data_IF_800817044124
#
_entry.id   IF_800817044124
#
_cell.length_a   1.000
_cell.length_b   1.000
_cell.length_c   1.000
_cell.angle_alpha   90.00
_cell.angle_beta   90.00
_cell.angle_gamma   90.00
#
_symmetry.space_group_name_H-M   'P 1'
#
loop_
_entity.id
_entity.type
_entity.pdbx_description
1 polymer ?
#
# COMPACT_ATOMS: atom_id res chain seq x y z
N UNK A 1 -4.75 35.91 23.81
CA UNK A 1 -5.22 34.54 24.03
C UNK A 1 -7.32 34.52 23.91
N UNK A 2 -7.06 34.18 22.45
CA UNK A 2 -8.61 34.04 22.51
C UNK A 2 -8.53 32.82 21.80
N UNK A 3 -9.17 31.59 22.77
CA UNK A 3 -9.61 30.24 22.00
C UNK A 3 -10.89 30.50 21.02
N UNK A 4 -10.64 29.78 20.08
CA UNK A 4 -11.44 29.28 18.83
C UNK A 4 -12.78 28.93 19.36
N UNK A 5 -13.80 29.15 19.30
CA UNK A 5 -14.58 28.57 19.38
C UNK A 5 -15.20 27.11 18.56
N UNK A 6 -14.93 25.88 19.24
CA UNK A 6 -15.46 24.77 19.04
C UNK A 6 -17.08 24.25 18.38
N UNK A 7 -17.70 24.60 17.40
CA UNK A 7 -18.96 24.36 16.90
C UNK A 7 -19.19 24.15 15.41
N UNK A 8 -19.22 22.50 15.26
CA UNK A 8 -19.68 22.44 13.78
C UNK A 8 -18.87 20.92 13.31
N UNK A 9 -19.04 19.93 14.23
CA UNK A 9 -18.45 18.83 14.07
C UNK A 9 -18.93 17.11 14.38
N UNK A 10 -20.30 17.59 13.59
CA UNK A 10 -21.12 16.58 13.32
C UNK A 10 -21.07 15.70 12.15
N UNK A 11 -20.95 16.12 11.17
CA UNK A 11 -21.27 15.54 9.56
C UNK A 11 -20.11 15.17 8.33
N UNK A 12 -19.01 16.25 9.15
CA UNK A 12 -17.55 15.42 8.26
C UNK A 12 -16.95 14.65 8.71
N UNK A 13 -17.05 14.17 9.99
CA UNK A 13 -16.31 12.88 10.69
C UNK A 13 -16.82 11.24 10.83
N UNK A 14 -18.02 11.67 10.30
CA UNK A 14 -18.46 10.08 9.99
C UNK A 14 -18.42 9.99 8.65
N UNK A 15 -18.37 10.82 7.77
CA UNK A 15 -18.36 10.59 6.18
C UNK A 15 -16.96 10.50 6.12
N UNK A 16 -15.69 10.52 6.83
CA UNK A 16 -14.56 10.54 7.08
C UNK A 16 -14.22 9.00 7.44
N UNK A 17 -14.62 8.98 8.59
CA UNK A 17 -14.42 7.55 9.28
C UNK A 17 -14.80 6.20 8.36
N UNK A 18 -15.94 6.27 7.56
CA UNK A 18 -16.72 5.35 6.58
C UNK A 18 -15.34 5.11 5.54
N UNK A 19 -15.07 6.31 4.99
CA UNK A 19 -13.74 6.42 3.46
C UNK A 19 -12.60 5.75 4.28
N UNK A 20 -12.03 6.24 5.41
CA UNK A 20 -11.29 5.88 6.13
C UNK A 20 -11.03 4.05 5.84
N UNK A 21 -12.61 3.16 6.90
CA UNK A 21 -12.98 2.12 6.78
C UNK A 21 -12.45 1.55 5.31
N UNK A 22 -13.18 1.70 4.19
CA UNK A 22 -13.42 1.00 3.24
C UNK A 22 -11.71 1.29 1.93
N UNK A 23 -11.29 2.28 2.62
CA UNK A 23 -9.62 2.70 1.79
C UNK A 23 -9.04 1.70 2.57
N UNK A 24 -8.95 1.34 3.90
CA UNK A 24 -8.40 0.25 4.94
C UNK A 24 -8.53 -1.20 4.23
N UNK A 25 -9.68 -1.60 4.20
CA UNK A 25 -10.22 -3.17 3.91
C UNK A 25 -9.65 -2.83 2.36
N UNK A 26 -10.02 -2.02 1.06
CA UNK A 26 -9.27 -2.28 -0.36
C UNK A 26 -7.94 -2.13 -0.07
N UNK A 27 -7.48 -1.48 0.19
CA UNK A 27 -5.77 -1.61 0.29
C UNK A 27 -5.21 -3.23 1.04
N UNK A 28 -5.84 -3.33 2.09
CA UNK A 28 -5.87 -4.33 2.44
C UNK A 28 -5.64 -5.70 1.61
N UNK A 29 -7.14 -5.54 1.58
CA UNK A 29 -7.28 -6.61 0.32
C UNK A 29 -6.30 -6.50 -0.88
N UNK A 30 -5.89 -5.93 -1.17
CA UNK A 30 -5.13 -5.57 -2.55
C UNK A 30 -3.50 -6.12 -2.44
N UNK A 31 -3.07 -5.76 -1.28
CA UNK A 31 -1.95 -6.56 -0.30
C UNK A 31 -2.23 -7.73 -0.62
N UNK A 32 -3.16 -8.56 0.43
CA UNK A 32 -3.60 -9.84 0.60
C UNK A 32 -3.71 -10.42 -0.94
N UNK A 33 -4.51 -10.01 -2.18
CA UNK A 33 -4.62 -10.75 -3.17
C UNK A 33 -3.11 -10.50 -4.03
N UNK A 34 -2.35 -9.41 -3.93
CA UNK A 34 -0.75 -9.24 -4.79
C UNK A 34 -0.48 -10.36 -3.79
N UNK A 35 -0.15 -10.70 -2.96
CA UNK A 35 0.58 -12.29 -1.82
C UNK A 35 0.32 -13.57 -2.14
N UNK A 36 -0.97 -13.67 -2.25
CA UNK A 36 -1.71 -14.70 -2.92
C UNK A 36 -1.22 -15.39 -4.74
N UNK A 37 -1.55 -14.27 -5.25
CA UNK A 37 -1.21 -13.79 -6.85
C UNK A 37 0.43 -14.56 -6.91
N UNK A 38 1.26 -14.60 -6.22
CA UNK A 38 2.79 -14.70 -6.20
C UNK A 38 2.98 -16.00 -6.01
N UNK A 39 2.54 -16.55 -4.82
CA UNK A 39 2.29 -18.06 -4.72
C UNK A 39 1.56 -18.57 -5.92
N UNK A 40 0.02 -18.53 -6.16
CA UNK A 40 -0.13 -18.89 -7.44
C UNK A 40 0.90 -19.22 -8.75
N UNK A 41 1.25 -18.02 -8.56
CA UNK A 41 1.87 -17.91 -10.10
C UNK A 41 2.98 -18.51 -10.06
N UNK A 42 3.62 -18.72 -8.98
CA UNK A 42 5.30 -19.01 -8.87
C UNK A 42 5.01 -20.97 -8.60
N UNK A 43 4.20 -21.31 -7.92
CA UNK A 43 3.33 -22.87 -8.01
C UNK A 43 3.52 -22.91 -9.17
N UNK A 44 2.21 -22.38 -10.10
CA UNK A 44 2.08 -22.51 -11.85
C UNK A 44 3.27 -23.07 -12.51
N UNK A 45 4.18 -21.84 -12.50
CA UNK A 45 5.18 -21.85 -12.98
C UNK A 45 6.57 -22.81 -12.57
N UNK A 46 6.65 -23.19 -11.43
CA UNK A 46 7.13 -24.76 -11.29
C UNK A 46 6.86 -26.03 -11.12
N UNK A 47 5.57 -26.04 -12.02
CA UNK A 47 4.53 -27.32 -12.38
C UNK A 47 4.32 -27.68 -11.26
N UNK A 48 3.45 -27.28 -10.05
CA UNK A 48 2.55 -27.43 -9.36
C UNK A 48 1.33 -27.79 -9.29
N UNK A 49 0.70 -28.52 -8.53
CA UNK A 49 -0.68 -28.46 -8.88
C UNK A 49 -1.08 -27.50 -7.88
N UNK A 50 -2.13 -26.93 -8.92
CA UNK A 50 -2.77 -25.69 -7.98
C UNK A 50 -4.16 -26.30 -8.07
N UNK A 51 -5.15 -26.35 -6.51
CA UNK A 51 -6.61 -27.11 -6.48
C UNK A 51 -7.62 -25.94 -6.77
N UNK A 52 -7.09 -24.97 -5.61
CA UNK A 52 -7.97 -23.61 -5.47
C UNK A 52 -7.04 -22.31 -5.32
N UNK A 53 -7.45 -21.68 -6.10
CA UNK A 53 -7.32 -20.05 -5.96
C UNK A 53 -8.48 -19.36 -5.05
N UNK A 54 -8.34 -19.10 -3.53
CA UNK A 54 -9.60 -18.65 -3.40
C UNK A 54 -9.25 -16.74 -2.74
N UNK A 55 -10.44 -16.22 -3.15
CA UNK A 55 -10.02 -14.74 -2.83
C UNK A 55 -11.14 -14.47 -1.46
N UNK A 56 -10.57 -13.77 -0.48
CA UNK A 56 -11.44 -14.08 0.90
C UNK A 56 -11.71 -15.06 1.54
N UNK A 57 -12.15 -14.55 2.79
CA UNK A 57 -13.01 -16.17 3.63
C UNK A 57 -14.17 -16.76 3.78
N UNK A 58 -14.46 -17.85 4.21
CA UNK A 58 -16.11 -18.01 4.86
C UNK A 58 -16.54 -18.45 3.57
N UNK A 59 -18.22 -18.65 3.55
CA UNK A 59 -18.27 -19.17 2.42
C UNK A 59 -18.54 -18.67 0.61
N UNK A 60 -18.52 -19.54 -0.38
CA UNK A 60 -18.11 -19.15 -1.76
C UNK A 60 -19.60 -18.33 -2.26
N UNK A 61 -19.32 -17.14 -2.72
CA UNK A 61 -20.58 -16.32 -2.81
C UNK A 61 -20.36 -16.54 -4.70
N UNK A 62 -18.96 -17.28 -5.16
CA UNK A 62 -18.81 -17.52 -7.17
C UNK A 62 -17.84 -18.78 -6.74
N UNK A 63 -17.61 -18.97 -7.95
CA UNK A 63 -16.67 -20.41 -7.99
C UNK A 63 -16.81 -20.77 -9.90
N UNK A 64 -15.30 -20.80 -9.99
CA UNK A 64 -15.47 -21.28 -11.59
C UNK A 64 -14.60 -22.58 -11.82
N UNK A 65 -14.44 -23.45 -11.94
CA UNK A 65 -13.02 -24.37 -12.47
C UNK A 65 -13.12 -23.79 -13.62
N UNK A 66 -11.06 -23.63 -14.21
CA UNK A 66 -10.64 -23.41 -15.51
C UNK A 66 -9.07 -24.52 -15.21
N UNK A 67 -9.25 -25.24 -15.77
CA UNK A 67 -8.58 -26.27 -15.76
C UNK A 67 -8.52 -27.16 -14.81
N UNK A 68 -7.38 -26.96 -14.12
CA UNK A 68 -7.41 -28.09 -12.44
C UNK A 68 -7.84 -27.31 -11.96
N UNK A 69 -7.55 -25.95 -11.86
CA UNK A 69 -7.74 -25.15 -10.59
C UNK A 69 -9.45 -24.53 -10.62
N UNK A 70 -10.01 -24.75 -9.24
CA UNK A 70 -10.99 -23.61 -8.84
C UNK A 70 -10.61 -22.38 -8.57
N UNK A 71 -11.13 -21.27 -8.91
CA UNK A 71 -10.92 -19.95 -8.83
C UNK A 71 -12.33 -19.25 -8.09
N UNK A 72 -12.19 -19.39 -6.72
CA UNK A 72 -13.59 -19.01 -5.76
C UNK A 72 -13.40 -17.14 -5.27
N UNK A 73 -14.38 -16.89 -5.45
CA UNK A 73 -14.84 -15.27 -4.33
C UNK A 73 -15.39 -15.91 -3.47
N UNK A 74 -15.11 -15.05 -2.15
CA UNK A 74 -15.69 -15.70 -0.46
C UNK A 74 -16.29 -14.38 -0.13
N UNK A 75 -17.31 -14.60 0.75
CA UNK A 75 -17.42 -13.27 1.52
C UNK A 75 -17.29 -12.32 2.24
N UNK A 76 -15.88 -12.84 2.95
CA UNK A 76 -14.96 -11.92 3.17
C UNK A 76 -14.04 -11.74 2.64
N UNK A 77 -13.82 -9.89 2.42
CA UNK A 77 -12.94 -9.68 1.23
C UNK A 77 -11.32 -10.00 1.87
N UNK A 78 -11.07 -10.01 3.40
CA UNK A 78 -10.27 -9.73 4.24
C UNK A 78 -9.22 -11.35 4.23
N UNK A 79 -8.53 -11.25 2.57
CA UNK A 79 -7.32 -12.03 2.82
C UNK A 79 -7.63 -13.22 1.77
N UNK A 80 -7.14 -14.09 1.41
CA UNK A 80 -7.16 -15.47 0.53
C UNK A 80 -6.09 -16.19 1.07
N UNK A 81 -5.85 -17.49 -0.05
CA UNK A 81 -5.19 -18.92 0.47
C UNK A 81 -5.16 -19.32 -1.10
N UNK A 82 -3.89 -19.94 -0.97
CA UNK A 82 -4.06 -21.20 -2.34
C UNK A 82 -3.83 -22.62 -1.89
N UNK A 83 -4.97 -23.47 -2.07
CA UNK A 83 -4.43 -24.83 -2.19
C UNK A 83 -3.86 -25.22 -3.03
N UNK A 84 -2.51 -25.39 -2.86
CA UNK A 84 -1.23 -25.97 -3.51
C UNK A 84 -1.55 -27.78 -3.29
N UNK A 85 -1.35 -28.60 -3.97
CA UNK A 85 -1.72 -29.68 -3.89
C UNK A 85 -0.20 -30.55 -2.76
N UNK A 86 -0.47 -30.92 -1.79
CA UNK A 86 1.05 -31.80 -0.97
C UNK A 86 1.45 -30.43 0.12
N UNK A 87 0.95 -29.79 0.27
CA UNK A 87 0.87 -28.90 1.27
C UNK A 87 0.21 -29.22 2.43
N UNK A 88 -0.59 -29.89 2.61
CA UNK A 88 -1.38 -30.15 3.65
C UNK A 88 -1.03 -31.63 3.89
N UNK A 89 -0.96 -31.80 5.16
CA UNK A 89 -0.47 -33.98 5.47
C UNK A 89 -1.64 -34.72 5.48
N UNK A 90 -2.62 -34.25 4.80
CA UNK A 90 -4.10 -35.01 4.54
C UNK A 90 -4.23 -35.47 3.02
N UNK A 91 -3.13 -35.00 2.39
CA UNK A 91 -3.61 -35.12 0.87
C UNK A 91 -2.78 -35.77 0.04
N UNK A 92 -2.83 -36.85 -0.72
CA UNK A 92 -2.61 -37.51 -1.48
C UNK A 92 -1.47 -37.12 -1.89
N UNK A 93 -0.46 -37.80 -2.33
CA UNK A 93 0.92 -37.19 -3.29
C UNK A 93 0.80 -37.30 -4.38
N UNK A 94 1.11 -36.67 -5.32
CA UNK A 94 1.12 -36.67 -6.49
C UNK A 94 2.58 -36.06 -7.25
N UNK A 95 3.34 -36.20 -8.30
CA UNK A 95 4.53 -36.01 -8.92
C UNK A 95 4.71 -34.55 -9.50
N UNK A 96 3.40 -33.59 -9.08
CA UNK A 96 2.98 -32.29 -8.76
C UNK A 96 2.77 -31.70 -7.33
N UNK A 97 3.00 -32.70 -6.28
CA UNK A 97 2.81 -32.08 -4.89
C UNK A 97 4.01 -31.39 -4.66
N UNK A 98 3.89 -30.46 -3.76
CA UNK A 98 4.41 -29.57 -3.37
C UNK A 98 6.14 -30.07 -2.61
N UNK A 99 5.82 -31.24 -1.74
CA UNK A 99 6.69 -31.75 -1.34
C UNK A 99 7.95 -33.01 -2.16
N UNK A 100 7.51 -33.42 -3.52
CA UNK A 100 7.67 -34.12 -4.59
C UNK A 100 8.54 -32.99 -5.31
N UNK A 101 8.02 -31.62 -5.21
CA UNK A 101 9.03 -30.38 -6.23
C UNK A 101 10.39 -30.34 -5.65
N UNK A 102 11.77 -30.01 -6.17
CA UNK A 102 12.98 -29.52 -5.75
C UNK A 102 12.83 -28.49 -4.49
N UNK A 103 14.14 -28.43 -3.53
CA UNK A 103 14.09 -27.44 -2.76
C UNK A 103 13.60 -25.96 -3.51
N UNK A 104 14.59 -25.69 -4.23
CA UNK A 104 14.70 -24.49 -4.72
C UNK A 104 13.59 -24.05 -5.31
N UNK A 105 12.07 -25.03 -6.18
CA UNK A 105 11.29 -24.58 -6.32
C UNK A 105 9.99 -24.22 -5.42
N UNK A 106 10.16 -24.95 -4.60
CA UNK A 106 9.65 -24.51 -2.83
C UNK A 106 9.93 -23.87 -1.97
N UNK A 107 11.06 -22.92 -2.20
CA UNK A 107 11.67 -21.69 -1.65
C UNK A 107 10.86 -20.88 -2.80
N UNK A 108 11.49 -20.75 -3.98
CA UNK A 108 10.30 -19.86 -4.68
C UNK A 108 9.10 -19.31 -4.05
N UNK A 109 8.40 -20.59 -4.51
CA UNK A 109 6.91 -20.65 -4.00
C UNK A 109 6.50 -19.65 -2.85
N UNK A 110 7.77 -20.31 -1.58
CA UNK A 110 7.39 -19.96 -0.33
C UNK A 110 7.51 -18.29 -0.23
N UNK A 111 8.67 -17.65 -0.80
CA UNK A 111 9.05 -16.66 -1.12
C UNK A 111 8.38 -15.57 -1.79
N UNK A 112 7.44 -16.42 -2.96
CA UNK A 112 7.01 -15.09 -3.92
C UNK A 112 5.87 -14.45 -3.55
N UNK A 113 5.16 -15.16 -2.26
CA UNK A 113 3.93 -13.59 -1.75
C UNK A 113 5.17 -12.76 -1.26
N UNK A 114 5.83 -12.43 -0.61
CA UNK A 114 6.72 -11.35 0.10
C UNK A 114 7.37 -10.75 -1.03
N UNK A 115 7.70 -11.19 -1.82
CA UNK A 115 8.82 -10.69 -3.04
C UNK A 115 7.12 -9.99 -3.62
N UNK A 116 6.38 -10.44 -4.35
CA UNK A 116 5.40 -9.39 -4.92
C UNK A 116 4.71 -8.42 -4.34
N UNK A 117 4.46 -8.43 -3.01
CA UNK A 117 4.41 -7.47 -2.15
C UNK A 117 5.62 -6.04 -2.25
N UNK A 118 6.39 -6.41 -2.48
CA UNK A 118 7.63 -5.81 -2.53
C UNK A 118 7.82 -4.99 -3.94
N UNK A 119 7.35 -5.78 -4.56
CA UNK A 119 7.37 -5.31 -6.32
C UNK A 119 6.12 -4.37 -6.38
N UNK A 120 4.90 -4.79 -5.84
CA UNK A 120 3.83 -3.82 -6.08
C UNK A 120 4.30 -2.59 -5.06
N UNK A 121 5.29 -2.81 -3.71
CA UNK A 121 5.41 -1.06 -3.05
C UNK A 121 6.20 -0.66 -3.91
N UNK A 122 7.23 -0.67 -4.78
CA UNK A 122 8.17 -0.42 -5.59
C UNK A 122 7.34 0.65 -6.83
N UNK A 123 6.70 -0.54 -7.59
CA UNK A 123 5.66 0.36 -8.64
C UNK A 123 4.96 1.41 -8.01
N UNK A 124 4.04 1.27 -7.33
CA UNK A 124 3.73 2.23 -5.89
C UNK A 124 4.19 3.26 -6.26
N UNK A 125 5.69 3.57 -5.31
CA UNK A 125 6.41 4.80 -5.01
C UNK A 125 7.02 4.98 -6.69
N UNK A 126 7.40 3.96 -7.36
CA UNK A 126 7.54 4.67 -8.96
C UNK A 126 6.68 5.60 -9.45
N UNK A 127 5.21 4.63 -9.45
CA UNK A 127 4.47 5.39 -10.32
C UNK A 127 3.78 7.00 -9.47
N UNK A 128 4.12 7.87 -8.10
CA UNK A 128 4.00 7.97 -7.24
C UNK A 128 5.46 9.31 -7.51
N UNK A 129 6.37 9.09 -7.82
CA UNK A 129 7.60 9.48 -7.68
C UNK A 129 7.24 9.90 -9.14
N UNK A 130 6.77 9.53 -10.28
CA UNK A 130 6.85 9.36 -11.80
C UNK A 130 5.73 10.54 -12.57
N UNK A 131 4.50 10.52 -11.10
CA UNK A 131 3.43 11.44 -11.40
C UNK A 131 3.61 12.85 -11.05
N UNK A 132 3.89 12.87 -9.64
CA UNK A 132 4.47 13.80 -8.86
C UNK A 132 5.89 14.77 -9.10
N UNK A 133 6.62 14.14 -9.34
CA UNK A 133 8.07 14.32 -9.40
C UNK A 133 9.02 14.28 -7.97
N UNK A 134 10.29 14.64 -7.87
CA UNK A 134 10.79 14.52 -6.46
C UNK A 134 11.28 15.98 -5.98
N UNK A 135 10.16 16.50 -5.20
CA UNK A 135 10.54 17.21 -4.32
C UNK A 135 11.82 17.73 -3.52
N UNK A 136 12.46 18.15 -4.31
CA UNK A 136 13.50 18.48 -4.01
C UNK A 136 13.78 19.54 -2.85
N UNK A 137 14.21 19.77 -1.22
CA UNK A 137 13.95 21.12 -0.96
C UNK A 137 15.44 21.87 -1.10
N UNK A 138 14.73 22.58 -2.21
CA UNK A 138 16.28 23.81 -2.51
C UNK A 138 16.70 24.10 -0.96
N UNK A 139 18.44 23.93 -1.17
CA UNK A 139 19.00 24.82 0.14
C UNK A 139 18.66 25.96 0.45
N UNK A 140 18.10 26.52 -0.48
CA UNK A 140 18.28 28.20 -0.46
C UNK A 140 16.51 28.40 -0.04
N UNK A 141 16.27 29.23 1.25
CA UNK A 141 15.77 29.74 2.11
C UNK A 141 14.48 30.39 0.84
N UNK A 142 13.59 30.19 0.04
CA UNK A 142 12.95 30.73 -1.22
C UNK A 142 11.91 29.66 -1.11
N UNK A 143 10.61 31.00 -0.60
CA UNK A 143 9.44 30.32 -1.03
C UNK A 143 9.07 29.70 -1.86
N UNK A 144 8.53 28.83 -1.75
CA UNK A 144 8.14 27.86 -3.20
C UNK A 144 6.41 27.99 -3.38
N UNK A 145 5.65 27.96 -2.37
CA UNK A 145 4.19 28.06 -2.74
C UNK A 145 3.86 28.66 -0.97
N UNK A 146 2.78 28.61 -0.96
CA UNK A 146 1.69 29.62 0.02
C UNK A 146 -0.05 28.89 -0.07
N UNK A 147 0.17 28.62 1.30
CA UNK A 147 -1.16 27.75 1.56
C UNK A 147 -2.08 28.70 1.81
N UNK A 148 -3.36 28.91 0.61
CA UNK A 148 -4.33 30.03 0.64
C UNK A 148 -5.22 30.34 2.32
N UNK A 149 -5.34 30.98 2.54
CA UNK A 149 -5.65 31.71 4.02
C UNK A 149 -4.87 31.23 4.97
N UNK A 150 -3.54 31.09 5.23
CA UNK A 150 -2.44 30.86 6.26
C UNK A 150 -1.82 32.24 6.64
N UNK A 151 -1.06 32.20 7.46
CA UNK A 151 -0.65 33.68 8.07
C UNK A 151 0.19 33.70 6.81
N UNK A 152 1.17 33.20 6.53
CA UNK A 152 1.99 33.38 5.41
C UNK A 152 1.19 34.05 4.01
N UNK A 153 0.23 34.04 3.89
CA UNK A 153 -0.52 34.74 3.42
C UNK A 153 -1.35 35.77 3.60
N UNK A 154 -1.99 35.86 4.88
CA UNK A 154 -1.88 37.63 5.14
C UNK A 154 -1.15 38.44 5.32
N UNK A 155 0.10 37.60 5.93
CA UNK A 155 1.23 38.77 5.86
C UNK A 155 1.86 39.32 4.70
N UNK A 156 1.11 38.55 3.21
CA UNK A 156 1.93 39.20 1.83
C UNK A 156 3.22 38.49 1.27
N UNK A 157 3.39 37.43 2.13
CA UNK A 157 4.64 36.51 1.57
C UNK A 157 3.62 36.00 0.41
N UNK A 158 4.69 36.22 -0.83
CA UNK A 158 4.89 35.68 -1.92
C UNK A 158 5.87 34.69 -2.73
N UNK A 159 5.43 33.32 -3.07
CA UNK A 159 5.80 32.70 -3.93
C UNK A 159 7.28 32.99 -4.21
N UNK A 160 8.39 32.79 -3.72
CA UNK A 160 10.02 33.51 -5.36
C UNK A 160 10.65 34.09 -3.77
N UNK A 161 9.82 34.09 -2.91
CA UNK A 161 10.42 35.76 -1.57
C UNK A 161 11.49 34.68 -1.14
N UNK A 162 12.62 35.52 -0.69
CA UNK A 162 13.80 35.04 0.02
C UNK A 162 13.66 35.35 1.52
N UNK A 163 13.58 34.05 2.50
CA UNK A 163 13.63 34.30 4.14
C UNK A 163 14.93 34.96 4.54
N UNK A 164 15.35 35.91 4.80
CA UNK A 164 16.48 36.20 5.08
C UNK A 164 16.98 36.24 6.70
N UNK A 165 15.62 36.43 7.81
CA UNK A 165 15.70 36.40 8.94
C UNK A 165 14.77 35.98 9.46
N UNK A 166 14.40 35.11 10.85
CA UNK A 166 13.63 34.78 11.67
C UNK A 166 13.58 35.97 13.01
N UNK A 167 12.88 36.70 13.26
CA UNK A 167 13.31 37.52 14.57
C UNK A 167 14.52 38.21 14.41
N UNK A 168 15.33 37.74 14.99
CA UNK A 168 17.01 38.00 14.98
C UNK A 168 18.00 37.25 14.44
N UNK A 169 17.10 36.01 13.98
CA UNK A 169 17.96 34.85 13.74
C UNK A 169 18.49 34.77 11.98
N UNK A 170 19.44 34.88 11.85
CA UNK A 170 19.53 35.00 9.96
C UNK A 170 19.52 33.77 9.77
N UNK A 171 18.72 33.52 8.58
CA UNK A 171 18.38 32.34 7.70
C UNK A 171 18.65 31.95 6.36
N UNK A 172 20.25 30.87 6.40
CA UNK A 172 20.79 30.85 5.24
C UNK A 172 20.61 29.36 4.59
N UNK A 173 19.86 28.83 5.05
CA UNK A 173 19.24 27.63 4.54
C UNK A 173 17.70 27.67 4.71
N UNK A 174 16.77 26.93 4.54
CA UNK A 174 15.76 26.39 4.57
C UNK A 174 15.55 25.63 5.74
N UNK A 175 16.90 24.93 6.54
CA UNK A 175 16.57 23.89 7.06
C UNK A 175 16.35 24.76 8.45
N UNK A 176 17.29 26.04 8.44
CA UNK A 176 17.25 27.08 9.55
C UNK A 176 15.91 27.21 9.91
N UNK A 177 15.11 27.93 9.76
CA UNK A 177 14.02 28.06 9.82
C UNK A 177 13.35 27.86 10.75
N UNK A 178 13.04 26.45 11.21
CA UNK A 178 12.39 25.66 11.75
C UNK A 178 13.28 25.80 13.09
N UNK A 179 14.00 26.45 13.72
CA UNK A 179 15.48 26.17 14.52
C UNK A 179 15.18 27.51 14.87
N UNK A 180 14.49 28.35 14.08
CA UNK A 180 14.76 29.73 14.39
C UNK A 180 12.97 30.13 15.04
N UNK A 181 12.17 29.23 15.37
CA UNK A 181 11.14 29.75 16.00
C UNK A 181 10.86 29.43 16.67
#
# INVERSE_FOLDING_TARGET
ICLPCIGGLGSGKEFSVGITLAATVFVFSLIVFVHEAGHFITAKLTGMQVDEFAIGFGPKLYSRKYGETVYSLRIIPLGGFNKIAGMSDEEELNERSFLNKPVLSRLLVISAGALMNFLLAFLLLWGIVFSTGISSVLPDPIVGGIIKNSAAAEAGIEPGDRIISVGNMPVNRWIDIPEAI
#
